data_IF_596117357733
#
_entry.id   IF_596117357733
#
_cell.length_a   1.000
_cell.length_b   1.000
_cell.length_c   1.000
_cell.angle_alpha   90.00
_cell.angle_beta   90.00
_cell.angle_gamma   90.00
#
_symmetry.space_group_name_H-M   'P 1'
#
loop_
_entity.id
_entity.type
_entity.pdbx_description
1 polymer ?
#
# COMPACT_ATOMS: atom_id res chain seq x y z
N UNK A 1 -2.69 6.62 17.94
CA UNK A 1 -3.86 6.42 17.58
C UNK A 1 -3.53 6.23 16.09
N UNK A 2 -3.76 4.98 15.32
CA UNK A 2 -3.46 5.19 13.98
C UNK A 2 -4.98 4.43 13.26
N UNK A 3 -5.26 4.77 11.91
CA UNK A 3 -6.73 4.55 11.04
C UNK A 3 -5.90 3.67 9.93
N UNK A 4 -7.13 2.35 9.91
CA UNK A 4 -6.86 1.37 8.54
C UNK A 4 -7.84 2.66 7.27
N UNK A 5 -7.25 2.21 6.18
CA UNK A 5 -7.79 3.50 4.94
C UNK A 5 -8.60 2.54 3.65
N UNK A 6 -8.93 2.79 2.99
CA UNK A 6 -8.73 1.84 1.42
C UNK A 6 -7.52 2.29 0.87
N UNK A 7 -7.10 1.79 0.02
CA UNK A 7 -5.76 2.14 -0.51
C UNK A 7 -6.43 2.62 -1.91
N UNK A 8 -7.24 2.94 -2.27
CA UNK A 8 -8.24 4.12 -3.26
C UNK A 8 -7.96 5.66 -2.60
N UNK A 9 -8.30 5.68 -1.32
CA UNK A 9 -8.17 6.67 -0.64
C UNK A 9 -6.87 7.75 -0.96
N UNK A 10 -5.63 7.10 -0.93
CA UNK A 10 -4.46 8.00 -1.55
C UNK A 10 -4.30 8.18 -3.16
N UNK A 11 -5.21 7.80 -3.58
CA UNK A 11 -5.75 8.38 -5.01
C UNK A 11 -6.45 9.52 -5.21
N UNK A 12 -7.94 9.45 -4.43
CA UNK A 12 -8.91 10.24 -4.75
C UNK A 12 -8.73 11.46 -4.13
N UNK A 13 -9.08 12.48 -4.30
CA UNK A 13 -9.37 13.65 -3.17
C UNK A 13 -10.83 13.51 -3.21
N UNK A 14 -12.12 13.23 -3.95
CA UNK A 14 -13.20 12.84 -3.54
C UNK A 14 -13.26 11.87 -2.68
N UNK A 15 -13.92 11.11 -1.41
CA UNK A 15 -14.24 10.70 -0.45
C UNK A 15 -15.48 9.37 -1.70
N UNK A 16 -16.01 9.75 -2.41
CA UNK A 16 -16.75 8.74 -3.79
C UNK A 16 -18.16 7.96 -2.70
N UNK A 17 -18.20 8.78 -1.36
CA UNK A 17 -19.45 8.03 -0.40
C UNK A 17 -18.52 7.00 0.53
N UNK A 18 -17.53 6.91 0.48
CA UNK A 18 -17.07 5.70 1.29
C UNK A 18 -17.24 6.40 3.05
N UNK A 19 -16.61 7.93 3.01
CA UNK A 19 -16.40 8.23 4.25
C UNK A 19 -15.38 8.55 4.73
N UNK A 20 -14.33 8.50 3.85
CA UNK A 20 -12.76 8.69 3.91
C UNK A 20 -12.17 9.67 3.58
N UNK A 21 -11.74 10.57 4.48
CA UNK A 21 -11.61 12.00 3.61
C UNK A 21 -10.11 11.95 3.57
N UNK A 22 -9.00 11.84 3.25
CA UNK A 22 -7.61 11.49 3.42
C UNK A 22 -6.65 12.80 4.63
N UNK A 23 -6.70 13.83 3.90
CA UNK A 23 -6.64 15.24 4.66
C UNK A 23 -6.98 15.35 6.05
N UNK A 24 -8.76 15.10 6.25
CA UNK A 24 -8.94 14.96 7.69
C UNK A 24 -8.84 14.06 8.62
N UNK A 25 -8.68 12.36 7.75
CA UNK A 25 -7.97 11.69 9.17
C UNK A 25 -6.58 11.73 9.40
N UNK A 26 -5.41 12.35 8.63
CA UNK A 26 -3.95 12.61 8.71
C UNK A 26 -3.88 13.55 9.95
N UNK A 27 -4.92 14.61 9.94
CA UNK A 27 -4.97 15.52 11.54
C UNK A 27 -5.61 15.28 12.26
N UNK A 28 -5.94 13.76 12.38
CA UNK A 28 -6.61 13.27 13.62
C UNK A 28 -5.93 11.87 14.23
N UNK A 29 -4.53 11.57 13.31
CA UNK A 29 -4.05 10.12 13.97
C UNK A 29 -2.30 10.34 14.00
N UNK A 30 -2.06 9.56 14.19
CA UNK A 30 -0.75 9.75 14.21
C UNK A 30 0.12 8.83 13.19
N UNK A 31 -0.86 7.71 12.67
CA UNK A 31 -0.48 6.82 11.48
C UNK A 31 -1.50 6.60 10.61
N UNK A 32 -1.34 6.43 9.63
CA UNK A 32 -2.34 6.38 8.60
C UNK A 32 -1.48 4.63 8.28
N UNK A 33 -2.65 3.80 7.88
CA UNK A 33 -2.13 2.14 7.46
C UNK A 33 -3.35 1.84 6.26
N UNK A 34 -3.08 2.57 4.86
CA UNK A 34 -3.71 2.38 3.80
C UNK A 34 -3.63 0.80 3.39
N UNK A 35 -4.93 0.15 2.82
CA UNK A 35 -4.62 -0.97 2.36
C UNK A 35 -4.48 -1.21 0.88
N UNK A 36 -2.71 -0.77 0.69
CA UNK A 36 -2.69 -1.17 -1.00
C UNK A 36 -2.49 -2.62 -1.27
N UNK A 37 -3.30 -3.04 -1.80
CA UNK A 37 -3.09 -4.64 -1.97
C UNK A 37 -3.35 -4.07 -3.79
N UNK A 38 -2.28 -4.66 -4.76
CA UNK A 38 -2.42 -4.56 -6.48
C UNK A 38 -3.03 -5.18 -6.90
N UNK A 39 -3.74 -6.17 -6.40
CA UNK A 39 -5.55 -7.34 -6.69
C UNK A 39 -6.34 -6.37 -6.49
N UNK A 40 -6.49 -5.28 -5.66
CA UNK A 40 -7.59 -4.28 -5.56
C UNK A 40 -8.15 -3.26 -6.39
N UNK A 41 -6.79 -2.85 -7.15
CA UNK A 41 -7.10 -1.93 -7.98
C UNK A 41 -7.59 -2.28 -9.75
N UNK A 42 -8.54 -1.87 -10.13
CA UNK A 42 -9.20 -1.53 -11.53
C UNK A 42 -7.84 -2.27 -12.77
N UNK A 43 -8.33 -2.91 -13.46
CA UNK A 43 -7.44 -2.86 -15.05
C UNK A 43 -7.51 -1.10 -15.47
N UNK A 44 -6.16 -0.99 -15.53
CA UNK A 44 -5.75 0.33 -16.13
C UNK A 44 -4.98 1.24 -15.22
N UNK A 45 -5.61 0.82 -13.75
CA UNK A 45 -5.19 1.50 -12.90
C UNK A 45 -3.46 1.98 -12.71
N UNK A 46 -3.05 3.22 -12.32
CA UNK A 46 -1.17 3.41 -12.49
C UNK A 46 -0.68 3.13 -13.85
N UNK A 47 -1.59 2.83 -14.79
CA UNK A 47 -0.51 2.48 -15.88
C UNK A 47 -0.74 1.32 -16.66
N UNK A 48 -0.85 0.33 -15.99
CA UNK A 48 -1.10 -1.47 -15.90
C UNK A 48 -2.06 -1.61 -16.44
N UNK A 49 -2.49 -2.87 -17.14
CA UNK A 49 -3.37 -3.53 -17.95
C UNK A 49 -4.33 -4.53 -16.56
N UNK A 50 -3.43 -5.09 -16.01
CA UNK A 50 -3.09 -6.22 -14.60
C UNK A 50 -2.45 -5.62 -13.77
N UNK A 51 -2.78 -4.42 -12.72
CA UNK A 51 -2.38 -3.73 -12.08
C UNK A 51 -1.93 -5.05 -10.99
N UNK A 52 -2.19 -6.13 -10.59
CA UNK A 52 -1.64 -7.39 -9.44
C UNK A 52 -0.28 -8.10 -10.31
N UNK A 53 0.11 -8.10 -11.34
CA UNK A 53 1.15 -8.55 -12.12
C UNK A 53 2.06 -7.14 -11.87
N UNK A 54 2.01 -6.18 -11.51
CA UNK A 54 3.19 -5.23 -11.02
C UNK A 54 3.44 -4.89 -9.83
N UNK A 55 3.22 -5.35 -8.58
CA UNK A 55 3.51 -4.98 -7.28
C UNK A 55 4.00 -4.24 -7.03
N UNK A 56 5.45 -3.97 -7.35
CA UNK A 56 6.36 -3.23 -7.24
C UNK A 56 6.05 -1.96 -7.43
N UNK A 57 5.71 -1.66 -8.58
CA UNK A 57 5.05 -0.28 -9.07
C UNK A 57 4.04 0.49 -8.93
N UNK A 58 2.82 -0.44 -8.43
CA UNK A 58 1.69 -0.26 -8.27
C UNK A 58 2.06 -0.09 -6.87
N UNK A 59 2.55 -0.57 -6.07
CA UNK A 59 2.72 0.00 -4.26
C UNK A 59 3.60 1.29 -4.38
N UNK A 60 4.34 1.69 -4.87
CA UNK A 60 5.57 2.41 -5.11
C UNK A 60 4.42 3.54 -5.45
N UNK A 61 3.30 3.40 -6.83
CA UNK A 61 2.62 4.65 -7.16
C UNK A 61 2.11 4.80 -6.37
N UNK A 62 1.08 3.81 -5.86
CA UNK A 62 -0.18 4.38 -4.59
C UNK A 62 0.54 4.99 -3.43
N UNK A 63 1.98 4.64 -2.66
CA UNK A 63 2.14 5.32 -2.17
C UNK A 63 2.89 6.79 -1.99
N UNK A 64 3.28 7.04 -3.15
CA UNK A 64 3.99 8.07 -4.10
C UNK A 64 2.68 9.22 -4.05
N UNK A 65 1.47 9.19 -4.49
CA UNK A 65 0.35 9.61 -4.14
C UNK A 65 -0.29 10.08 -2.96
N UNK A 66 0.06 9.02 -1.56
CA UNK A 66 -0.23 9.80 -0.08
C UNK A 66 0.56 10.47 0.27
N UNK A 67 2.27 10.63 -0.49
CA UNK A 67 2.73 11.61 0.07
C UNK A 67 3.05 13.03 -0.71
N UNK A 68 2.54 12.91 -2.12
CA UNK A 68 2.47 13.72 -2.91
C UNK A 68 0.97 15.18 -2.40
N UNK A 69 0.70 14.20 -1.66
CA UNK A 69 -0.89 14.83 -0.67
C UNK A 69 -0.87 15.22 0.19
N UNK A 70 0.65 14.98 0.98
CA UNK A 70 0.82 15.72 2.10
C UNK A 70 0.74 14.86 3.41
N UNK A 71 0.82 13.96 3.51
CA UNK A 71 1.02 12.95 4.32
C UNK A 71 2.38 12.45 4.61
N UNK A 72 3.38 13.09 5.57
CA UNK A 72 4.16 12.73 6.29
C UNK A 72 4.75 11.10 6.31
N UNK A 73 6.23 10.98 5.80
CA UNK A 73 6.64 9.87 5.50
C UNK A 73 6.48 8.96 7.05
N UNK A 74 6.90 9.31 8.36
CA UNK A 74 6.81 8.83 9.23
C UNK A 74 5.32 8.52 9.66
N UNK A 75 4.70 9.34 9.22
CA UNK A 75 3.05 8.92 9.54
C UNK A 75 2.32 7.55 8.42
N UNK A 76 2.95 7.37 7.21
CA UNK A 76 2.20 6.50 6.08
C UNK A 76 3.09 4.97 6.59
N UNK A 77 2.22 3.92 7.06
CA UNK A 77 2.36 2.76 7.18
C UNK A 77 1.44 1.72 6.02
N UNK A 78 1.69 1.31 5.01
CA UNK A 78 0.68 0.74 4.41
C UNK A 78 0.72 -0.79 5.08
N UNK A 79 -0.49 -1.17 5.13
CA UNK A 79 -1.37 -2.96 4.58
C UNK A 79 -0.59 -3.22 2.83
N UNK A 80 0.26 -4.17 3.21
CA UNK A 80 0.45 -4.93 1.34
C UNK A 80 -0.11 -6.12 1.49
N UNK A 81 0.28 -6.73 0.45
CA UNK A 81 -0.96 -7.64 0.28
C UNK A 81 0.23 -9.38 0.47
N UNK A 82 -0.42 -9.95 1.32
CA UNK A 82 0.15 -11.06 1.34
C UNK A 82 -0.37 -12.29 0.85
N UNK A 83 -1.16 -12.17 0.05
CA UNK A 83 -2.64 -13.27 -0.10
C UNK A 83 -2.31 -12.75 -1.80
N UNK A 84 -3.00 -14.30 -2.58
CA UNK A 84 -2.83 -14.50 -3.68
C UNK A 84 -1.90 -14.09 -4.95
N UNK A 85 -0.41 -13.64 -3.75
CA UNK A 85 0.56 -13.09 -4.45
C UNK A 85 1.68 -14.55 -4.38
N UNK A 86 2.46 -14.63 -5.51
CA UNK A 86 3.96 -15.76 -4.87
C UNK A 86 4.53 -14.96 -3.85
N UNK A 87 5.72 -15.28 -3.67
CA UNK A 87 6.47 -14.95 -2.53
C UNK A 87 7.53 -13.66 -3.04
N UNK A 88 7.78 -14.05 -4.49
CA UNK A 88 8.61 -13.10 -5.08
C UNK A 88 7.75 -11.22 -5.08
N UNK A 89 6.07 -11.92 -5.63
CA UNK A 89 5.28 -10.98 -5.20
C UNK A 89 5.14 -10.20 -4.46
N UNK A 90 5.34 -10.70 -3.06
CA UNK A 90 4.88 -9.86 -1.74
C UNK A 90 6.37 -9.19 -1.55
N UNK A 91 7.31 -10.19 -1.76
CA UNK A 91 8.81 -9.11 -1.63
C UNK A 91 9.38 -8.09 -2.23
N UNK A 92 8.28 -7.88 -3.69
CA UNK A 92 8.09 -6.81 -4.61
C UNK A 92 7.32 -5.55 -3.95
N UNK A 93 6.20 -6.12 -2.91
CA UNK A 93 5.63 -4.46 -2.41
C UNK A 93 6.33 -4.56 -1.10
N UNK A 94 7.04 -5.08 -0.52
CA UNK A 94 8.05 -5.19 0.46
C UNK A 94 9.07 -4.10 0.04
N UNK A 95 9.87 -4.48 -0.74
CA UNK A 95 11.00 -3.78 -1.26
C UNK A 95 9.89 -2.00 -1.88
N UNK A 96 8.95 -2.16 -2.32
CA UNK A 96 8.50 -0.96 -2.79
C UNK A 96 8.27 -0.22 -1.50
N UNK A 97 7.93 -0.59 -0.51
CA UNK A 97 7.70 0.19 0.76
C UNK A 97 9.14 0.59 1.57
N UNK A 98 10.00 -0.39 1.50
CA UNK A 98 11.80 0.21 1.76
C UNK A 98 12.28 0.67 0.86
N UNK A 99 12.21 1.05 -0.38
CA UNK A 99 13.18 1.58 -1.02
C UNK A 99 12.77 3.17 -0.65
N UNK A 100 11.42 3.54 -0.76
CA UNK A 100 10.65 4.83 0.19
C UNK A 100 11.05 5.26 1.49
N UNK A 101 11.60 4.56 2.10
CA UNK A 101 12.43 4.15 3.76
C UNK A 101 10.69 4.19 4.73
N UNK A 102 10.02 3.78 4.21
CA UNK A 102 8.37 3.47 5.00
C UNK A 102 8.39 2.07 5.81
N UNK A 103 8.08 2.39 6.56
CA UNK A 103 7.29 0.83 7.80
C UNK A 103 6.34 0.38 6.95
N UNK A 104 5.87 -1.22 6.92
CA UNK A 104 4.85 -1.49 6.28
C UNK A 104 4.12 -3.02 7.47
N UNK A 105 3.07 -2.83 7.18
CA UNK A 105 2.31 -4.14 7.50
C UNK A 105 2.22 -5.06 6.42
N UNK A 106 2.74 -6.77 6.70
CA UNK A 106 1.75 -7.64 5.54
C UNK A 106 0.36 -7.88 6.49
N UNK A 107 -0.57 -8.11 5.57
CA UNK A 107 -1.81 -8.59 5.42
C UNK A 107 -1.87 -9.93 4.82
N UNK A 108 -2.31 -11.20 5.68
CA UNK A 108 -2.90 -12.36 4.55
C UNK A 108 -3.91 -13.15 5.13
N UNK A 109 -5.07 -12.86 4.32
CA UNK A 109 -6.36 -13.58 5.08
C UNK A 109 -6.46 -15.13 5.70
N UNK A 110 -5.59 -16.13 4.99
CA UNK A 110 -5.06 -16.84 5.71
C UNK A 110 -4.12 -17.16 6.89
N UNK A 111 -3.70 -15.99 7.32
CA UNK A 111 -2.65 -15.80 8.79
C UNK A 111 -1.36 -16.85 8.03
N UNK A 112 -1.08 -16.99 7.17
CA UNK A 112 0.36 -17.96 6.88
C UNK A 112 1.50 -16.84 6.41
N UNK A 113 2.46 -17.20 7.07
CA UNK A 113 3.37 -16.17 6.25
C UNK A 113 4.51 -17.38 6.31
N UNK A 114 5.29 -16.95 5.36
CA UNK A 114 6.33 -17.77 4.87
C UNK A 114 7.77 -16.43 5.23
N UNK A 115 8.99 -17.01 5.46
CA UNK A 115 10.05 -16.22 6.08
C UNK A 115 10.54 -16.05 5.28
N UNK A 116 10.79 -16.30 3.74
CA UNK A 116 11.17 -15.90 3.18
C UNK A 116 10.77 -15.00 2.73
N UNK A 117 9.27 -14.67 2.58
CA UNK A 117 9.22 -12.88 2.08
C UNK A 117 9.93 -11.62 3.00
N UNK A 118 10.40 -11.74 3.62
CA UNK A 118 11.54 -10.99 4.84
C UNK A 118 12.45 -11.15 4.19
N UNK A 119 13.15 -11.63 3.34
CA UNK A 119 14.51 -11.60 3.06
C UNK A 119 14.63 -10.38 1.51
N UNK A 120 15.61 -10.12 1.75
CA UNK A 120 16.08 -9.01 0.96
C UNK A 120 16.20 -9.37 -0.67
N UNK A 121 15.60 -8.66 -1.46
CA UNK A 121 15.84 -8.84 -3.07
C UNK A 121 17.24 -8.43 -3.18
N UNK A 122 18.26 -9.31 -3.48
CA UNK A 122 19.15 -8.82 -3.95
C UNK A 122 19.68 -8.63 -5.48
N UNK A 123 20.22 -7.38 -5.52
CA UNK A 123 19.78 -6.60 -7.34
C UNK A 123 21.24 -7.36 -7.46
#
# INVERSE_FOLDING_TARGET
MSADIFGYVLQTKSDNGIGQHLESIVQSVDFISPMVYPSHYSNGSFGYQYPNKYPYEVVSAALNDGLSRGVEMKQLRPYLQGFWHTKEDVRLNIKAAEDMGLDWIIWNNSSMYDTNYFTKIES
#
